data_IF_334124600609
#
_entry.id   IF_334124600609
#
_cell.length_a   1.000
_cell.length_b   1.000
_cell.length_c   1.000
_cell.angle_alpha   90.00
_cell.angle_beta   90.00
_cell.angle_gamma   90.00
#
_symmetry.space_group_name_H-M   'P 1'
#
loop_
_entity.id
_entity.type
_entity.pdbx_description
1 polymer ?
#
# COMPACT_ATOMS: atom_id res chain seq x y z
N UNK A 1 -74.14 18.12 -41.88
CA UNK A 1 -73.66 16.47 -41.20
C UNK A 1 -72.76 16.17 -41.33
N UNK A 2 -72.47 15.37 -39.86
CA UNK A 2 -71.46 14.19 -39.19
C UNK A 2 -70.08 14.86 -39.01
N UNK A 3 -69.25 14.70 -38.29
CA UNK A 3 -69.01 13.97 -36.99
C UNK A 3 -67.59 13.38 -36.99
N UNK A 4 -66.82 13.48 -36.48
CA UNK A 4 -65.85 12.39 -35.83
C UNK A 4 -64.67 12.37 -37.29
N UNK A 5 -63.52 12.66 -36.25
CA UNK A 5 -62.55 11.97 -35.05
C UNK A 5 -61.59 13.00 -34.84
N UNK A 6 -61.31 13.96 -33.55
CA UNK A 6 -60.12 14.20 -33.61
C UNK A 6 -59.10 13.39 -33.34
N UNK A 7 -57.92 13.83 -33.89
CA UNK A 7 -56.57 13.04 -33.28
C UNK A 7 -55.56 14.32 -32.56
N UNK A 8 -55.44 13.55 -31.71
CA UNK A 8 -55.13 13.77 -30.59
C UNK A 8 -53.49 14.26 -30.67
N UNK A 9 -52.93 15.74 -30.89
CA UNK A 9 -51.61 15.64 -31.37
C UNK A 9 -50.83 16.06 -29.76
N UNK A 10 -50.60 15.25 -28.80
CA UNK A 10 -50.07 15.08 -27.52
C UNK A 10 -48.81 15.70 -28.17
N UNK A 11 -48.07 16.88 -27.35
CA UNK A 11 -46.83 17.39 -26.83
C UNK A 11 -46.11 16.82 -26.57
N UNK A 12 -45.18 15.78 -27.04
CA UNK A 12 -43.74 15.00 -26.29
C UNK A 12 -42.57 15.56 -26.82
N UNK A 13 -42.29 16.66 -26.71
CA UNK A 13 -41.35 17.38 -26.92
C UNK A 13 -40.64 16.46 -25.29
N UNK A 14 -39.93 15.47 -25.19
CA UNK A 14 -39.68 14.81 -24.28
C UNK A 14 -38.24 15.53 -24.12
N UNK A 15 -38.09 16.43 -23.44
CA UNK A 15 -36.68 17.24 -22.96
C UNK A 15 -35.75 15.87 -22.75
N UNK A 16 -34.82 15.49 -24.10
CA UNK A 16 -33.90 14.73 -23.45
C UNK A 16 -32.89 15.99 -22.69
N UNK A 17 -33.05 16.55 -21.60
CA UNK A 17 -32.32 16.93 -20.47
C UNK A 17 -31.87 15.87 -19.73
N UNK A 18 -30.67 15.15 -20.80
CA UNK A 18 -29.49 14.31 -20.07
C UNK A 18 -29.49 15.60 -18.99
N UNK A 19 -29.82 15.40 -17.69
CA UNK A 19 -29.30 15.71 -16.35
C UNK A 19 -28.04 14.97 -16.42
N UNK A 20 -27.20 15.67 -17.18
CA UNK A 20 -25.59 15.35 -16.87
C UNK A 20 -25.63 16.15 -15.37
N UNK A 21 -26.27 15.25 -14.44
CA UNK A 21 -26.06 15.47 -13.00
C UNK A 21 -23.91 14.84 -12.92
N UNK A 22 -23.53 16.27 -12.85
CA UNK A 22 -21.92 15.70 -12.65
C UNK A 22 -21.95 14.74 -11.16
N UNK A 23 -22.04 13.53 -11.12
CA UNK A 23 -22.26 12.78 -10.40
C UNK A 23 -20.49 12.63 -9.71
N UNK A 24 -20.81 13.36 -8.62
CA UNK A 24 -20.33 13.61 -8.13
C UNK A 24 -19.23 11.91 -7.35
N UNK A 25 -18.00 11.69 -7.44
CA UNK A 25 -16.97 10.25 -7.37
C UNK A 25 -17.39 9.80 -5.70
N UNK A 26 -18.22 8.55 -6.07
CA UNK A 26 -18.81 7.89 -4.69
C UNK A 26 -17.43 8.18 -3.60
N UNK A 27 -17.41 7.93 -2.30
CA UNK A 27 -16.18 8.13 -1.25
C UNK A 27 -16.31 6.26 -0.68
N UNK A 28 -15.50 5.71 -0.24
CA UNK A 28 -15.59 4.65 0.24
C UNK A 28 -14.73 4.37 1.18
N UNK A 29 -14.39 4.21 2.49
CA UNK A 29 -13.15 3.50 2.99
C UNK A 29 -12.87 2.05 2.73
N UNK A 30 -11.92 1.69 2.30
CA UNK A 30 -11.15 1.00 1.52
C UNK A 30 -10.51 -0.20 2.62
N UNK A 31 -9.30 0.37 3.21
CA UNK A 31 -8.58 0.30 4.48
C UNK A 31 -8.83 0.72 6.00
N UNK A 32 -9.04 -0.31 6.77
CA UNK A 32 -9.22 0.43 8.37
C UNK A 32 -8.12 -0.34 9.04
N UNK A 33 -7.12 0.71 9.49
CA UNK A 33 -5.90 0.16 10.23
C UNK A 33 -6.50 -0.22 11.40
N UNK A 34 -7.45 0.79 12.43
CA UNK A 34 -7.91 0.46 13.44
C UNK A 34 -9.24 1.61 13.48
N UNK A 35 -9.73 1.96 14.83
CA UNK A 35 -11.05 2.66 14.84
C UNK A 35 -10.61 3.99 14.57
N UNK A 36 -9.45 4.20 14.28
CA UNK A 36 -9.11 5.82 14.12
C UNK A 36 -8.34 6.23 13.18
N UNK A 37 -8.09 5.39 12.53
CA UNK A 37 -7.28 5.24 10.85
C UNK A 37 -7.66 4.51 9.96
N UNK A 38 -7.86 5.08 9.06
CA UNK A 38 -8.26 4.44 7.83
C UNK A 38 -7.86 5.37 6.43
N UNK A 39 -7.69 4.53 5.05
CA UNK A 39 -7.81 4.81 4.13
C UNK A 39 -9.38 4.90 3.21
N UNK A 40 -9.57 6.19 2.79
CA UNK A 40 -11.10 7.04 2.00
C UNK A 40 -10.44 7.10 0.17
N UNK A 41 -10.93 6.13 -0.50
CA UNK A 41 -11.45 5.93 -1.99
C UNK A 41 -12.03 7.05 -2.18
N UNK A 42 -11.74 7.80 -3.55
CA UNK A 42 -12.84 8.52 -3.80
C UNK A 42 -12.68 8.57 -5.40
N UNK A 43 -13.33 7.55 -6.02
CA UNK A 43 -13.22 7.05 -7.59
C UNK A 43 -14.59 5.62 -7.77
N UNK A 44 -14.55 5.33 -8.69
CA UNK A 44 -15.20 4.42 -9.64
C UNK A 44 -14.24 3.10 -9.90
N UNK A 45 -14.99 1.64 -9.53
CA UNK A 45 -14.23 0.61 -9.93
C UNK A 45 -12.75 0.26 -9.58
N UNK A 46 -13.13 0.51 -7.92
CA UNK A 46 -11.58 0.29 -7.24
C UNK A 46 -10.55 1.02 -7.76
N UNK A 47 -10.81 2.41 -8.33
CA UNK A 47 -9.70 3.13 -8.97
C UNK A 47 -10.04 4.55 -8.51
N UNK A 48 -9.15 5.98 -8.06
CA UNK A 48 -9.32 6.82 -7.69
C UNK A 48 -8.80 7.70 -6.88
N UNK A 49 -9.06 9.20 -6.41
CA UNK A 49 -8.02 9.61 -5.64
C UNK A 49 -7.89 9.31 -3.92
N UNK A 50 -6.87 8.96 -3.85
CA UNK A 50 -6.30 8.51 -2.08
C UNK A 50 -6.13 9.31 -1.26
N UNK A 51 -6.92 9.29 -0.30
CA UNK A 51 -7.24 10.04 1.12
C UNK A 51 -6.74 8.65 2.36
N UNK A 52 -6.18 9.69 3.32
CA UNK A 52 -5.75 8.80 4.77
C UNK A 52 -6.37 10.27 6.02
N UNK A 53 -6.75 8.87 6.72
CA UNK A 53 -7.28 9.91 7.67
C UNK A 53 -6.44 9.26 9.03
N UNK A 54 -6.39 9.99 10.25
CA UNK A 54 -6.05 9.70 11.35
C UNK A 54 -7.03 10.63 12.49
N UNK A 55 -7.97 10.35 13.11
CA UNK A 55 -9.09 10.97 13.59
C UNK A 55 -7.82 11.49 15.47
N UNK A 56 -6.92 10.27 15.80
CA UNK A 56 -6.65 10.64 17.41
C UNK A 56 -5.56 11.89 16.99
N UNK A 57 -5.00 11.78 15.62
CA UNK A 57 -3.94 13.08 15.14
C UNK A 57 -4.38 13.69 14.66
N UNK A 58 -5.63 13.95 14.40
CA UNK A 58 -6.50 15.18 13.57
C UNK A 58 -5.34 15.10 11.85
N UNK A 59 -5.31 14.17 11.60
CA UNK A 59 -4.56 14.02 10.17
C UNK A 59 -5.74 13.72 8.83
N UNK A 60 -5.63 14.92 8.44
CA UNK A 60 -6.91 14.36 6.94
C UNK A 60 -6.32 15.01 5.63
N UNK A 61 -5.13 13.94 5.06
CA UNK A 61 -4.30 14.31 3.70
C UNK A 61 -4.78 13.49 2.78
N UNK A 62 -5.19 14.54 1.72
CA UNK A 62 -5.13 13.66 0.10
C UNK A 62 -3.79 13.64 -0.15
N UNK A 63 -3.70 11.95 -0.65
CA UNK A 63 -2.09 11.49 -1.29
C UNK A 63 -1.98 11.39 -2.38
N UNK A 64 -3.30 11.33 -2.98
CA UNK A 64 -3.01 10.69 -4.48
C UNK A 64 -4.39 11.81 -4.90
N UNK A 65 -4.57 12.96 -5.92
CA UNK A 65 -5.46 13.55 -6.89
C UNK A 65 -5.48 12.17 -7.91
N UNK A 66 -6.89 12.63 -7.69
CA UNK A 66 -7.58 11.80 -8.51
C UNK A 66 -7.63 12.72 -10.21
N UNK A 67 -7.47 13.54 -10.18
CA UNK A 67 -7.12 14.43 -11.49
C UNK A 67 -5.59 14.05 -12.04
N UNK A 68 -5.26 13.75 -11.45
CA UNK A 68 -3.04 13.55 -12.20
C UNK A 68 -2.86 12.19 -12.51
N UNK A 69 -3.23 11.72 -11.12
CA UNK A 69 -2.53 10.29 -10.99
C UNK A 69 -3.98 9.37 -10.27
N UNK A 70 -4.30 8.31 -10.11
CA UNK A 70 -5.23 7.06 -9.53
C UNK A 70 -4.93 6.00 -8.85
N UNK A 71 -5.16 5.74 -7.62
CA UNK A 71 -4.85 4.93 -6.98
C UNK A 71 -5.43 3.98 -7.02
N UNK A 72 -5.26 2.38 -7.41
CA UNK A 72 -5.75 1.14 -7.49
C UNK A 72 -5.67 0.38 -6.51
N UNK A 73 -6.79 -0.20 -5.60
CA UNK A 73 -7.35 -1.04 -4.46
C UNK A 73 -5.81 -2.37 -5.01
N UNK A 74 -5.18 -2.65 -4.16
CA UNK A 74 -4.56 -3.43 -3.81
C UNK A 74 -5.39 -4.93 -3.05
N UNK A 75 -5.69 -5.67 -3.68
CA UNK A 75 -6.86 -7.10 -3.18
C UNK A 75 -5.94 -7.82 -2.20
N UNK A 76 -4.75 -8.33 -2.11
CA UNK A 76 -4.43 -9.42 -1.84
C UNK A 76 -4.16 -9.03 -0.41
N UNK A 77 -3.74 -10.05 1.11
CA UNK A 77 -4.35 -9.94 2.24
C UNK A 77 -2.87 -9.01 2.96
N UNK A 78 -3.86 -8.26 3.37
CA UNK A 78 -2.83 -6.65 3.72
C UNK A 78 -3.54 -6.72 4.80
N UNK A 79 -1.94 -7.22 5.98
CA UNK A 79 -1.69 -6.68 7.53
C UNK A 79 -0.63 -5.82 7.68
N UNK A 80 -1.80 -5.27 8.79
CA UNK A 80 -0.91 -3.72 9.18
C UNK A 80 -1.81 -3.09 10.44
N UNK A 81 -0.78 -3.76 11.30
CA UNK A 81 -1.13 -3.25 13.26
C UNK A 81 0.29 -1.86 13.07
N UNK A 82 1.31 -1.55 12.60
CA UNK A 82 2.03 -0.80 12.87
C UNK A 82 1.58 0.84 13.05
N UNK A 83 1.69 1.58 13.80
CA UNK A 83 1.22 2.85 13.97
C UNK A 83 1.96 3.66 13.43
N UNK A 84 3.11 3.96 13.63
CA UNK A 84 4.16 5.36 13.28
C UNK A 84 4.88 4.99 11.39
N UNK A 85 4.91 3.32 11.16
CA UNK A 85 5.05 3.36 10.05
C UNK A 85 4.02 2.57 9.10
N UNK A 86 3.64 3.55 8.46
CA UNK A 86 2.48 2.92 7.17
C UNK A 86 3.04 2.73 5.63
N UNK A 87 2.50 2.22 5.32
CA UNK A 87 2.75 1.66 3.70
C UNK A 87 1.79 1.17 2.88
N UNK A 88 1.55 1.78 2.12
CA UNK A 88 0.15 1.41 0.99
C UNK A 88 0.44 0.57 -0.06
N UNK A 89 0.41 -0.67 -0.17
CA UNK A 89 0.43 -1.39 -1.54
C UNK A 89 -0.40 -0.57 -2.67
N UNK A 90 0.13 -0.67 -4.07
CA UNK A 90 -1.26 -0.21 -5.25
C UNK A 90 -1.24 -1.94 -5.70
N UNK A 91 -2.05 -1.99 -6.11
CA UNK A 91 -2.37 -3.19 -7.18
C UNK A 91 -1.71 -3.48 -8.49
N UNK A 92 -0.60 -2.07 -8.72
CA UNK A 92 0.75 -2.68 -9.26
C UNK A 92 1.67 -1.71 -9.21
N UNK A 93 2.13 -2.32 -8.39
CA UNK A 93 2.77 -1.42 -7.43
C UNK A 93 4.60 -1.03 -8.63
N UNK A 94 4.74 -0.11 -9.77
CA UNK A 94 5.95 0.29 -9.62
C UNK A 94 6.49 1.30 -8.31
N UNK A 95 5.92 1.45 -7.53
CA UNK A 95 5.85 2.48 -6.46
C UNK A 95 4.78 2.34 -5.42
N UNK A 96 5.29 2.44 -3.73
CA UNK A 96 4.95 2.11 -2.63
C UNK A 96 4.46 3.83 -1.94
N UNK A 97 3.44 4.30 -1.54
CA UNK A 97 3.30 5.16 -0.48
C UNK A 97 3.61 4.82 0.76
N UNK A 98 4.31 5.26 1.47
CA UNK A 98 5.29 5.14 2.81
C UNK A 98 5.19 6.42 3.51
N UNK A 99 4.79 6.14 5.19
CA UNK A 99 5.09 7.22 5.83
C UNK A 99 5.60 6.57 7.17
N UNK A 100 6.55 7.35 7.52
CA UNK A 100 7.29 7.14 9.05
C UNK A 100 7.46 7.60 10.32
N UNK A 101 6.21 8.86 10.18
CA UNK A 101 5.70 9.68 11.14
C UNK A 101 4.26 9.78 11.35
N UNK A 102 3.45 8.08 11.16
CA UNK A 102 1.76 8.27 11.53
C UNK A 102 0.95 8.55 10.59
N UNK A 103 1.89 9.54 9.19
CA UNK A 103 1.26 9.72 8.39
C UNK A 103 0.91 11.36 8.61
N UNK A 104 2.12 11.96 8.84
CA UNK A 104 1.91 13.33 8.63
C UNK A 104 2.83 14.07 7.34
N UNK A 105 3.94 12.92 7.10
CA UNK A 105 4.49 12.66 6.06
C UNK A 105 4.54 11.69 5.25
N UNK A 106 4.59 11.67 3.55
CA UNK A 106 4.44 10.75 2.81
C UNK A 106 5.43 10.67 2.21
N UNK A 107 6.22 9.52 1.59
CA UNK A 107 7.78 9.68 0.24
C UNK A 107 6.85 8.14 -0.71
N UNK A 108 7.39 8.57 -1.38
CA UNK A 108 7.34 7.26 -2.72
C UNK A 108 8.79 6.63 -2.37
N UNK A 109 8.08 4.75 -2.36
CA UNK A 109 9.52 3.99 -2.44
C UNK A 109 8.79 3.29 -3.48
N UNK A 110 10.33 3.50 -3.99
CA UNK A 110 10.65 2.49 -5.90
C UNK A 110 10.64 1.25 -5.51
N UNK A 111 11.59 0.91 -4.32
CA UNK A 111 12.51 -0.37 -4.26
C UNK A 111 11.96 -1.18 -2.53
N UNK A 112 11.82 -2.49 -2.53
CA UNK A 112 11.75 -3.22 -1.92
C UNK A 112 13.02 -3.97 -1.37
N UNK A 113 14.14 -3.63 -1.85
CA UNK A 113 14.99 -4.52 -1.70
C UNK A 113 16.70 -3.50 -2.04
N UNK A 114 18.15 -3.94 -1.11
CA UNK A 114 19.27 -2.96 -1.93
C UNK A 114 19.10 -2.26 -3.00
N UNK A 115 19.23 -4.13 -3.61
CA UNK A 115 19.49 -4.35 -5.49
C UNK A 115 18.03 -4.77 -6.14
N UNK A 116 17.88 -4.35 -7.21
CA UNK A 116 16.54 -5.09 -8.24
C UNK A 116 17.28 -6.44 -8.52
N UNK A 117 15.90 -7.27 -7.54
CA UNK A 117 16.15 -8.68 -7.62
C UNK A 117 15.75 -9.23 -9.19
N UNK A 118 16.50 -9.70 -9.75
CA UNK A 118 16.13 -10.62 -11.11
C UNK A 118 15.37 -11.57 -10.52
N UNK A 119 13.79 -11.80 -10.86
CA UNK A 119 13.22 -12.52 -10.84
C UNK A 119 12.54 -12.95 -11.82
N UNK A 120 12.00 -14.54 -12.02
CA UNK A 120 11.77 -14.50 -12.98
C UNK A 120 10.33 -14.85 -12.65
N UNK A 121 9.01 -13.90 -12.97
CA UNK A 121 7.49 -13.80 -13.04
C UNK A 121 6.97 -14.75 -13.39
N UNK A 122 5.62 -15.39 -12.76
CA UNK A 122 4.44 -16.16 -13.24
C UNK A 122 4.61 -16.73 -14.76
N UNK A 123 4.87 -15.48 -16.03
CA UNK A 123 4.69 -16.01 -17.20
C UNK A 123 5.93 -16.24 -17.64
N UNK A 124 7.15 -16.20 -16.85
CA UNK A 124 8.44 -16.56 -16.68
C UNK A 124 9.18 -15.27 -18.06
N UNK A 125 9.04 -14.23 -17.81
CA UNK A 125 9.60 -12.95 -17.69
C UNK A 125 10.50 -12.61 -16.15
N UNK A 126 11.72 -12.64 -17.02
CA UNK A 126 12.66 -11.64 -15.81
C UNK A 126 12.02 -10.19 -15.54
N UNK A 127 12.35 -10.10 -14.64
CA UNK A 127 12.02 -8.88 -13.80
C UNK A 127 12.85 -8.32 -12.70
N UNK A 128 12.36 -7.08 -12.38
CA UNK A 128 13.56 -6.58 -10.75
C UNK A 128 12.76 -6.20 -9.54
N UNK A 129 11.39 -6.44 -10.07
CA UNK A 129 10.69 -6.27 -8.84
C UNK A 129 9.59 -7.40 -8.94
N UNK A 130 8.36 -7.67 -8.02
CA UNK A 130 7.53 -8.40 -8.38
C UNK A 130 6.43 -8.06 -8.47
N UNK A 131 5.40 -8.25 -9.87
CA UNK A 131 4.42 -7.56 -10.69
C UNK A 131 3.30 -8.19 -9.12
N UNK A 132 2.54 -6.52 -9.38
CA UNK A 132 1.20 -6.55 -8.14
C UNK A 132 0.57 -7.58 -8.52
N UNK A 133 0.05 -8.24 -9.51
CA UNK A 133 -0.27 -9.45 -9.60
C UNK A 133 0.02 -10.81 -9.15
N UNK A 134 1.41 -10.65 -8.38
CA UNK A 134 2.36 -11.82 -8.29
C UNK A 134 2.29 -11.29 -6.57
N UNK A 135 1.82 -10.20 -5.68
CA UNK A 135 1.93 -9.98 -4.51
C UNK A 135 0.88 -10.82 -4.18
N UNK A 136 0.93 -11.40 -2.96
CA UNK A 136 -0.25 -12.35 -1.98
C UNK A 136 -0.69 -11.64 -1.10
N UNK A 137 0.42 -11.05 -0.19
CA UNK A 137 -0.02 -10.90 1.14
C UNK A 137 1.52 -9.51 1.46
N UNK A 138 0.81 -8.76 2.25
CA UNK A 138 1.58 -7.38 2.46
C UNK A 138 1.24 -7.42 3.99
N UNK A 139 2.35 -7.34 4.68
CA UNK A 139 2.61 -7.41 6.49
C UNK A 139 3.64 -6.19 6.29
N UNK A 140 2.84 -5.72 7.85
CA UNK A 140 3.67 -4.22 8.24
C UNK A 140 3.60 -4.22 9.52
N UNK A 141 4.45 -4.26 10.14
CA UNK A 141 4.79 -5.14 11.52
C UNK A 141 6.12 -4.35 12.35
N UNK A 142 6.14 -3.86 13.48
CA UNK A 142 7.53 -3.48 13.94
C UNK A 142 8.36 -2.22 12.86
N UNK A 143 7.41 -1.85 12.10
CA UNK A 143 7.42 -0.53 11.76
C UNK A 143 8.40 -0.96 10.47
N UNK A 144 8.20 -2.03 9.69
CA UNK A 144 8.89 -2.87 8.61
C UNK A 144 7.83 -3.76 7.30
N UNK A 145 7.72 -3.09 6.32
CA UNK A 145 6.85 -4.02 5.38
C UNK A 145 7.47 -5.35 5.11
N UNK A 146 6.86 -6.16 4.93
CA UNK A 146 7.31 -7.51 3.98
C UNK A 146 6.41 -7.85 2.99
N UNK A 147 6.63 -8.37 2.50
CA UNK A 147 6.07 -8.48 0.59
C UNK A 147 6.42 -10.19 0.31
N UNK A 148 4.94 -10.50 0.17
CA UNK A 148 5.23 -12.39 0.00
C UNK A 148 4.72 -12.54 -1.36
N UNK A 149 5.34 -12.83 -2.23
CA UNK A 149 4.60 -13.39 -3.59
C UNK A 149 4.02 -14.64 -4.00
N UNK A 150 3.24 -15.04 -4.98
CA UNK A 150 2.66 -16.51 -5.38
C UNK A 150 4.14 -17.17 -5.23
N UNK A 151 5.16 -17.41 -6.06
CA UNK A 151 6.33 -17.99 -5.31
C UNK A 151 6.89 -18.35 -4.25
N UNK A 152 6.37 -17.63 -3.15
CA UNK A 152 6.81 -17.66 -1.83
C UNK A 152 7.94 -16.39 -1.48
N UNK A 153 8.42 -15.70 -2.28
CA UNK A 153 9.16 -14.99 -2.34
C UNK A 153 9.18 -13.82 -1.47
N UNK A 154 10.07 -13.40 -0.46
CA UNK A 154 10.03 -12.78 0.40
C UNK A 154 11.00 -11.30 0.42
N UNK A 155 10.14 -9.98 -0.21
CA UNK A 155 10.47 -8.82 -0.05
C UNK A 155 10.89 -8.22 1.14
N UNK A 156 11.92 -7.33 1.49
CA UNK A 156 11.12 -6.29 2.77
C UNK A 156 11.86 -4.89 2.75
N UNK A 157 10.80 -3.92 3.48
CA UNK A 157 11.58 -2.47 3.20
C UNK A 157 13.02 -2.33 4.07
N UNK A 158 13.09 -1.63 4.17
CA UNK A 158 14.80 -1.38 4.97
C UNK A 158 14.35 -1.35 6.69
N UNK A 159 15.60 -1.88 7.33
CA UNK A 159 14.70 -2.15 8.95
C UNK A 159 14.35 -0.74 9.15
N UNK A 160 13.90 -1.46 10.51
CA UNK A 160 12.96 -0.06 11.38
C UNK A 160 13.94 1.32 11.41
N UNK A 161 13.51 2.26 10.85
CA UNK A 161 14.53 3.34 11.04
C UNK A 161 14.46 3.98 12.52
N UNK A 162 13.99 3.64 13.25
CA UNK A 162 13.93 4.09 14.68
C UNK A 162 14.20 2.87 15.47
N UNK A 163 15.18 1.82 14.83
CA UNK A 163 16.03 0.54 15.09
C UNK A 163 16.48 1.18 16.61
N UNK A 164 16.80 1.01 17.83
CA UNK A 164 17.74 1.25 18.90
C UNK A 164 19.46 1.24 18.62
N UNK A 165 19.27 -0.53 17.75
CA UNK A 165 20.72 -0.96 17.49
C UNK A 165 21.00 0.04 16.41
N UNK A 166 20.42 0.50 15.47
CA UNK A 166 20.57 1.20 14.15
C UNK A 166 21.32 2.60 14.55
N UNK A 167 20.91 3.36 15.72
CA UNK A 167 21.42 4.34 16.22
C UNK A 167 23.01 4.74 15.91
N UNK A 168 23.92 5.88 15.27
CA UNK A 168 24.72 5.89 16.23
C UNK A 168 25.19 5.98 17.41
N UNK A 169 26.06 5.00 18.12
CA UNK A 169 26.58 4.49 19.38
C UNK A 169 25.62 3.33 19.88
N UNK A 170 24.46 2.96 19.16
CA UNK A 170 23.78 1.96 19.22
C UNK A 170 24.53 0.34 19.60
N UNK A 171 24.03 -0.67 20.83
CA UNK A 171 24.23 -1.77 20.46
C UNK A 171 24.57 -2.82 19.44
N UNK A 172 24.62 -2.08 18.16
CA UNK A 172 24.56 -3.07 17.08
C UNK A 172 23.29 -4.03 16.42
N UNK A 173 23.26 -5.14 15.55
CA UNK A 173 22.35 -6.01 15.39
C UNK A 173 24.13 -6.86 15.56
N UNK A 174 24.09 -8.30 16.22
CA UNK A 174 24.60 -8.94 15.93
C UNK A 174 24.48 -10.08 14.98
N UNK A 175 25.33 -10.32 14.23
CA UNK A 175 25.09 -10.96 12.89
C UNK A 175 26.53 -12.19 12.91
N UNK A 176 26.05 -13.39 12.15
CA UNK A 176 27.45 -14.66 12.31
C UNK A 176 27.36 -14.64 10.51
N UNK A 177 28.24 -14.58 10.23
CA UNK A 177 28.58 -15.26 8.88
C UNK A 177 28.48 -16.42 8.64
N UNK A 178 27.65 -17.04 8.00
CA UNK A 178 27.87 -18.16 7.27
C UNK A 178 27.82 -18.42 5.90
N UNK A 179 29.02 -18.92 5.17
CA UNK A 179 29.33 -18.86 3.68
C UNK A 179 28.86 -17.83 3.22
N UNK A 180 29.22 -16.55 2.92
CA UNK A 180 29.35 -15.54 1.97
C UNK A 180 28.23 -14.95 1.68
N UNK A 181 27.00 -15.67 2.45
CA UNK A 181 25.52 -15.42 2.42
C UNK A 181 24.51 -14.83 3.43
N UNK A 182 24.35 -13.39 3.60
CA UNK A 182 23.37 -12.69 4.76
C UNK A 182 22.29 -13.41 5.09
N UNK A 183 22.37 -13.78 6.73
CA UNK A 183 20.97 -14.21 6.93
C UNK A 183 21.01 -14.03 8.37
N UNK A 184 19.85 -12.84 8.93
CA UNK A 184 19.60 -12.56 10.09
C UNK A 184 19.21 -13.61 11.20
N UNK A 185 20.14 -13.49 12.49
CA UNK A 185 19.32 -14.98 13.47
C UNK A 185 19.71 -15.81 13.85
N UNK A 186 20.08 -15.98 15.31
CA UNK A 186 19.72 -17.09 16.38
C UNK A 186 20.32 -16.18 17.95
N UNK A 187 19.26 -16.56 18.05
CA UNK A 187 18.92 -16.70 19.75
C UNK A 187 20.02 -17.20 20.93
N UNK A 188 20.59 -16.71 21.48
CA UNK A 188 21.52 -17.72 22.79
C UNK A 188 22.58 -17.66 23.33
N UNK A 189 23.38 -16.62 21.87
CA UNK A 189 24.89 -16.85 22.48
C UNK A 189 25.40 -15.01 22.70
N UNK A 190 26.38 -14.40 23.11
CA UNK A 190 26.73 -13.13 23.01
C UNK A 190 28.24 -13.06 23.03
N UNK A 191 28.98 -12.03 22.41
CA UNK A 191 30.32 -12.18 22.13
C UNK A 191 31.15 -11.51 23.29
N UNK A 192 32.08 -11.84 23.56
CA UNK A 192 32.93 -10.58 24.85
C UNK A 192 34.49 -11.40 24.26
N UNK A 193 34.91 -10.37 23.91
CA UNK A 193 36.74 -10.32 24.15
C UNK A 193 36.83 -10.75 22.90
N UNK A 194 36.19 -11.24 21.71
CA UNK A 194 36.31 -11.84 20.45
C UNK A 194 36.02 -13.41 20.72
N UNK A 195 35.48 -14.03 21.46
CA UNK A 195 34.98 -15.42 21.40
C UNK A 195 33.39 -15.32 21.70
N UNK A 196 32.96 -16.00 21.36
CA UNK A 196 31.49 -16.60 21.23
C UNK A 196 31.15 -17.51 22.46
N UNK A 197 30.77 -17.11 23.53
CA UNK A 197 30.04 -17.68 24.92
C UNK A 197 29.00 -17.63 24.97
N UNK A 198 28.42 -19.01 25.58
CA UNK A 198 27.05 -19.45 26.14
C UNK A 198 26.49 -18.02 27.05
N UNK A 199 25.28 -17.82 26.89
CA UNK A 199 24.59 -17.42 27.99
C UNK A 199 24.65 -17.97 29.28
#
# INVERSE_FOLDING_TARGET
MKMRSMLKIIIGAISLCAVSACTKSPSQIIYRFDDNRYLELKGFNCDGALWYHDTTRNIHKELIDGKFASFRIFTGAYIHPSDKYIFIPDWEPTAYLISKDYGQTWRVATYMASFPALERNSDGVMRDYPEGKEIKRVVVVNNQAFITTSQNHLYMSSYPFDDPRLKPGGPGIDYKFFDDTYYLYRPGKHKSNGEYVDA
#
